data_IF_128915928592
#
_entry.id   IF_128915928592
#
_cell.length_a   1.000
_cell.length_b   1.000
_cell.length_c   1.000
_cell.angle_alpha   90.00
_cell.angle_beta   90.00
_cell.angle_gamma   90.00
#
_symmetry.space_group_name_H-M   'P 1'
#
loop_
_entity.id
_entity.type
_entity.pdbx_description
1 polymer ?
#
# COMPACT_ATOMS: atom_id res chain seq x y z
N UNK A 1 10.40 3.35 16.50
CA UNK A 1 10.97 3.58 14.89
C UNK A 1 10.96 1.86 14.53
N UNK A 2 11.23 2.26 12.90
CA UNK A 2 10.76 0.63 12.19
C UNK A 2 11.49 0.11 13.07
N UNK A 3 12.90 0.41 13.22
CA UNK A 3 14.00 -0.57 14.06
C UNK A 3 13.33 -1.32 15.07
N UNK A 4 13.05 -0.49 15.82
CA UNK A 4 12.42 -1.01 17.04
C UNK A 4 10.81 -2.31 17.34
N UNK A 5 10.20 -1.85 15.69
CA UNK A 5 9.20 -2.69 15.31
C UNK A 5 9.72 -3.88 14.67
N UNK A 6 10.73 -3.57 13.67
CA UNK A 6 11.37 -5.07 13.53
C UNK A 6 11.93 -5.67 14.91
N UNK A 7 13.07 -5.68 15.26
CA UNK A 7 13.03 -6.24 16.58
C UNK A 7 12.14 -7.07 17.80
N UNK A 8 10.59 -6.21 17.62
CA UNK A 8 9.63 -6.62 18.12
C UNK A 8 8.75 -7.43 17.83
N UNK A 9 8.36 -7.84 16.02
CA UNK A 9 7.86 -8.73 15.18
C UNK A 9 9.05 -9.33 14.13
N UNK A 10 9.51 -10.20 14.23
CA UNK A 10 10.72 -10.91 13.55
C UNK A 10 10.06 -11.41 12.68
N UNK A 11 8.47 -11.84 12.76
CA UNK A 11 7.84 -12.40 11.43
C UNK A 11 6.99 -11.11 10.51
N UNK A 12 7.38 -9.80 10.94
CA UNK A 12 6.81 -8.97 10.24
C UNK A 12 6.98 -8.85 8.90
N UNK A 13 6.18 -8.52 7.74
CA UNK A 13 6.58 -8.29 5.75
C UNK A 13 6.81 -6.63 6.02
N UNK A 14 8.18 -6.61 5.82
CA UNK A 14 8.79 -4.85 5.30
C UNK A 14 9.06 -5.04 3.97
N UNK A 15 8.46 -3.81 3.91
CA UNK A 15 8.07 -3.45 1.94
C UNK A 15 8.76 -2.11 2.25
N UNK A 16 9.49 -1.98 1.33
CA UNK A 16 9.97 -0.54 0.54
C UNK A 16 8.89 -0.06 -0.74
N UNK A 17 8.36 0.81 -0.59
CA UNK A 17 7.67 1.41 -1.64
C UNK A 17 8.39 3.08 -2.46
N UNK A 18 8.68 2.46 -3.64
CA UNK A 18 9.07 3.60 -4.44
C UNK A 18 8.20 3.91 -5.48
N UNK A 19 8.33 4.49 -6.30
CA UNK A 19 7.55 5.04 -7.49
C UNK A 19 7.30 4.21 -8.49
N UNK A 20 8.83 3.43 -9.19
CA UNK A 20 9.14 2.41 -10.24
C UNK A 20 8.70 1.38 -9.92
N UNK A 21 9.02 0.80 -8.37
CA UNK A 21 9.41 -0.57 -7.69
C UNK A 21 8.87 -0.68 -6.22
N UNK A 22 8.47 -2.13 -5.82
CA UNK A 22 8.30 -2.14 -4.87
C UNK A 22 9.79 -3.48 -4.10
N UNK A 23 10.21 -3.16 -3.03
CA UNK A 23 11.07 -4.21 -2.71
C UNK A 23 11.05 -4.70 -1.39
N UNK A 24 11.27 -6.09 -1.07
CA UNK A 24 11.03 -6.83 0.24
C UNK A 24 12.19 -7.05 1.03
N UNK A 25 12.16 -6.03 2.16
CA UNK A 25 13.49 -6.32 2.90
C UNK A 25 13.62 -7.43 4.13
N UNK A 26 14.52 -7.69 4.28
CA UNK A 26 14.19 -8.31 5.14
C UNK A 26 14.74 -7.91 6.73
N UNK A 27 14.90 -8.28 7.96
CA UNK A 27 15.06 -7.43 9.40
C UNK A 27 16.54 -6.75 9.30
N UNK A 28 16.91 -7.25 8.78
CA UNK A 28 18.31 -6.76 8.64
C UNK A 28 19.03 -5.43 7.54
N UNK A 29 18.10 -5.03 6.78
CA UNK A 29 18.12 -3.90 6.25
C UNK A 29 18.59 -4.26 4.74
N UNK A 30 18.67 -5.34 4.46
CA UNK A 30 18.80 -6.32 2.99
C UNK A 30 17.73 -6.53 2.59
N UNK A 31 17.80 -5.94 0.86
CA UNK A 31 16.76 -6.48 -0.11
C UNK A 31 16.76 -8.04 -0.62
N UNK A 32 15.60 -8.71 0.19
CA UNK A 32 15.34 -9.74 -0.17
C UNK A 32 14.93 -10.05 -1.72
N UNK A 33 13.96 -9.51 -2.35
CA UNK A 33 13.53 -9.32 -3.54
C UNK A 33 12.75 -7.79 -4.04
N UNK A 34 13.15 -7.58 -5.05
CA UNK A 34 12.65 -6.28 -6.20
C UNK A 34 11.84 -7.08 -6.87
N UNK A 35 10.48 -6.45 -7.24
CA UNK A 35 9.66 -6.28 -8.23
C UNK A 35 9.40 -5.03 -8.52
N UNK A 36 9.73 -4.52 -9.95
CA UNK A 36 9.32 -3.57 -10.77
C UNK A 36 7.91 -4.06 -11.60
N UNK A 37 6.66 -2.86 -11.11
CA UNK A 37 5.26 -2.91 -11.48
C UNK A 37 5.15 -3.37 -13.07
N UNK A 38 4.72 -4.25 -14.04
CA UNK A 38 4.31 -4.08 -15.32
C UNK A 38 3.60 -3.24 -16.12
N UNK A 39 2.81 -2.18 -14.62
CA UNK A 39 1.88 -1.37 -15.62
C UNK A 39 2.41 -0.05 -14.08
N UNK A 40 2.80 0.79 -14.59
CA UNK A 40 3.33 2.13 -13.80
C UNK A 40 2.12 2.30 -12.33
N UNK A 41 2.86 1.91 -11.41
CA UNK A 41 1.22 2.36 -9.76
C UNK A 41 1.64 3.99 -9.50
N UNK A 42 2.29 4.49 -9.71
CA UNK A 42 2.64 6.02 -9.34
C UNK A 42 2.42 6.85 -10.44
N UNK A 43 1.94 8.25 -10.17
CA UNK A 43 2.10 9.37 -10.70
C UNK A 43 3.28 10.49 -10.22
N UNK A 44 3.60 11.71 -11.11
CA UNK A 44 4.27 12.69 -10.58
C UNK A 44 4.16 13.40 -9.38
N UNK A 45 2.60 13.59 -8.76
CA UNK A 45 2.16 13.65 -7.83
C UNK A 45 1.41 12.74 -6.48
N UNK A 46 1.86 11.59 -7.60
CA UNK A 46 1.19 10.42 -6.26
C UNK A 46 2.24 9.40 -6.26
N UNK A 47 2.35 8.49 -4.96
CA UNK A 47 2.68 7.62 -4.84
C UNK A 47 2.02 6.21 -5.71
N UNK A 48 0.86 6.61 -5.09
CA UNK A 48 -0.11 5.54 -5.76
C UNK A 48 -1.43 6.15 -6.48
N UNK A 49 -1.17 6.17 -7.74
CA UNK A 49 -2.31 7.00 -8.41
C UNK A 49 -2.96 5.43 -9.45
N UNK A 50 -2.17 4.32 -9.54
CA UNK A 50 -3.32 3.43 -10.19
C UNK A 50 -2.97 1.99 -8.48
N UNK A 51 -4.18 2.14 -7.92
CA UNK A 51 -3.87 1.01 -7.01
C UNK A 51 -4.31 -0.78 -6.96
N UNK A 52 -4.68 -0.32 -8.46
CA UNK A 52 -5.50 -2.01 -8.89
C UNK A 52 -3.16 -2.71 -9.38
N UNK A 53 -2.95 -1.97 -9.95
CA UNK A 53 -1.27 -2.16 -10.00
C UNK A 53 -0.30 -2.33 -9.30
N UNK A 54 -0.64 -1.07 -8.37
CA UNK A 54 0.50 -1.51 -6.86
C UNK A 54 -0.21 -2.79 -6.21
N UNK A 55 -1.49 -3.24 -5.79
CA UNK A 55 -1.84 -4.59 -5.23
C UNK A 55 -1.49 -5.72 -6.11
N UNK A 56 -1.53 -5.59 -7.03
CA UNK A 56 -1.13 -6.80 -8.06
C UNK A 56 0.58 -7.05 -7.46
N UNK A 57 1.58 -5.30 -7.97
CA UNK A 57 2.92 -5.40 -8.15
C UNK A 57 2.80 -6.49 -5.90
N UNK A 58 2.94 -5.85 -5.35
CA UNK A 58 2.73 -6.04 -3.59
C UNK A 58 2.54 -7.71 -3.71
N UNK A 59 1.39 -8.18 -4.36
CA UNK A 59 0.76 -9.99 -4.29
C UNK A 59 2.15 -10.57 -4.89
N UNK A 60 2.43 -10.18 -5.79
CA UNK A 60 3.68 -10.93 -6.44
C UNK A 60 4.70 -10.67 -6.24
N UNK A 61 5.21 -9.87 -5.20
CA UNK A 61 6.43 -9.59 -4.76
C UNK A 61 6.38 -10.33 -2.91
N UNK A 62 5.12 -10.55 -2.69
CA UNK A 62 5.29 -11.12 -1.16
C UNK A 62 4.86 -12.96 -1.37
N UNK A 63 4.13 -13.19 -3.05
CA UNK A 63 3.74 -14.63 -3.04
C UNK A 63 4.93 -15.59 -3.51
N UNK A 64 6.19 -14.86 -3.78
CA UNK A 64 7.57 -15.51 -4.17
C UNK A 64 8.28 -15.69 -2.39
N UNK A 65 7.77 -15.52 -1.84
CA UNK A 65 8.43 -16.28 -0.03
C UNK A 65 7.32 -17.31 0.24
N UNK A 66 7.68 -18.35 -0.24
CA UNK A 66 6.69 -19.50 0.36
C UNK A 66 6.98 -19.08 2.10
N UNK A 67 7.91 -18.81 3.14
CA UNK A 67 8.37 -18.57 4.11
C UNK A 67 7.36 -17.92 4.76
N UNK A 68 6.96 -16.35 4.22
CA UNK A 68 5.89 -15.33 4.55
C UNK A 68 4.66 -15.48 4.62
N UNK A 69 4.20 -15.78 3.86
CA UNK A 69 2.93 -17.25 3.45
C UNK A 69 2.69 -16.98 5.20
N UNK A 70 2.93 -17.62 5.81
CA UNK A 70 2.69 -18.57 7.38
C UNK A 70 2.42 -17.42 8.45
N UNK A 71 3.44 -16.64 8.40
CA UNK A 71 3.79 -15.49 9.76
C UNK A 71 3.57 -14.15 9.74
N UNK A 72 3.22 -13.80 8.58
CA UNK A 72 3.06 -12.47 8.21
C UNK A 72 1.56 -11.20 8.62
N UNK A 73 1.66 -11.21 10.01
CA UNK A 73 0.20 -10.59 10.50
C UNK A 73 0.20 -9.23 10.84
N UNK A 74 1.52 -8.53 10.70
CA UNK A 74 1.91 -7.32 10.27
C UNK A 74 2.51 -6.93 9.76
N UNK A 75 2.35 -5.56 7.87
CA UNK A 75 3.00 -5.90 7.05
C UNK A 75 3.36 -4.06 7.80
N UNK A 76 4.74 -3.50 7.46
CA UNK A 76 5.54 -2.16 7.51
C UNK A 76 6.05 -1.99 5.90
N UNK A 77 5.17 -0.80 6.19
CA UNK A 77 5.08 -0.45 4.48
C UNK A 77 5.88 1.12 4.92
N UNK A 78 6.93 1.03 4.03
CA UNK A 78 8.19 2.30 4.32
C UNK A 78 7.82 3.19 2.86
N UNK A 79 7.60 4.52 2.75
CA UNK A 79 7.38 5.07 1.21
C UNK A 79 8.68 5.64 1.16
N UNK A 80 9.71 5.19 0.42
CA UNK A 80 10.71 6.06 0.30
C UNK A 80 10.94 6.74 -0.71
N UNK A 81 10.09 7.34 -1.92
CA UNK A 81 9.64 8.53 -2.50
C UNK A 81 8.77 9.17 -1.92
N UNK A 82 8.81 9.67 -0.88
CA UNK A 82 7.73 10.60 -0.05
C UNK A 82 7.43 11.53 -1.60
N UNK A 83 6.36 12.27 -1.93
CA UNK A 83 6.32 13.98 -2.58
C UNK A 83 6.68 14.38 -1.24
N UNK A 84 6.69 15.78 -2.02
CA UNK A 84 7.76 16.93 -0.92
C UNK A 84 6.36 17.41 -0.53
N UNK A 85 5.25 17.33 -0.28
CA UNK A 85 4.25 17.93 0.41
C UNK A 85 3.63 16.87 1.48
N UNK A 86 3.93 15.62 1.17
CA UNK A 86 4.21 14.53 1.84
C UNK A 86 2.88 13.57 1.24
N UNK A 87 2.62 12.56 2.20
CA UNK A 87 1.31 11.63 1.92
C UNK A 87 -0.21 12.59 2.32
N UNK A 88 -1.07 12.46 1.37
CA UNK A 88 -2.51 13.14 1.79
C UNK A 88 -3.12 12.30 2.31
N UNK A 89 -4.51 12.31 3.23
CA UNK A 89 -5.17 11.50 3.92
C UNK A 89 -5.12 10.75 2.57
N UNK A 90 -5.82 10.87 1.49
CA UNK A 90 -6.10 9.39 0.59
C UNK A 90 -4.92 8.15 0.37
N UNK A 91 -3.84 9.20 0.05
CA UNK A 91 -2.77 8.17 -0.37
C UNK A 91 -2.39 7.12 1.16
N UNK A 92 -2.20 7.72 2.10
CA UNK A 92 -2.48 6.75 3.52
C UNK A 92 -3.31 6.54 3.25
N UNK A 93 -4.57 6.66 3.47
CA UNK A 93 -5.76 5.28 3.29
C UNK A 93 -5.20 3.88 1.99
N UNK A 94 -4.90 4.58 1.06
CA UNK A 94 -4.86 4.07 -0.36
C UNK A 94 -3.43 2.77 0.42
N UNK A 95 -2.61 3.35 0.49
CA UNK A 95 -1.39 2.60 1.55
C UNK A 95 -1.84 1.51 2.28
N UNK A 96 -2.41 1.94 3.20
CA UNK A 96 -2.77 1.07 4.29
C UNK A 96 -3.63 -0.05 4.02
N UNK A 97 -4.68 0.10 3.25
CA UNK A 97 -5.62 -0.93 2.29
C UNK A 97 -4.76 -1.29 1.17
N UNK A 98 -3.79 -1.24 0.58
CA UNK A 98 -2.67 -2.19 -0.10
C UNK A 98 -2.20 -3.01 0.78
N UNK A 99 -1.72 -2.81 2.02
CA UNK A 99 -0.98 -3.94 2.90
C UNK A 99 -2.59 -4.84 3.55
N UNK A 100 -3.58 -4.37 3.69
CA UNK A 100 -4.69 -5.08 4.05
C UNK A 100 -4.95 -5.75 3.25
N UNK A 101 -5.21 -5.42 1.53
CA UNK A 101 -5.25 -6.71 0.58
C UNK A 101 -4.25 -7.72 0.41
N UNK A 102 -3.58 -7.33 0.84
CA UNK A 102 -2.53 -8.28 0.73
C UNK A 102 -2.26 -9.86 2.37
N UNK A 103 -3.11 -9.49 2.97
CA UNK A 103 -3.89 -9.93 4.08
C UNK A 103 -3.20 -10.24 5.30
N UNK A 104 -2.56 -8.62 5.38
CA UNK A 104 -1.91 -8.17 7.16
C UNK A 104 -3.39 -8.17 7.23
N UNK A 105 -2.77 -8.35 8.85
CA UNK A 105 -3.59 -8.07 9.74
C UNK A 105 -3.27 -6.87 10.54
N UNK A 106 -2.35 -5.94 10.56
CA UNK A 106 -1.56 -5.09 10.88
C UNK A 106 -0.84 -4.59 9.58
N UNK A 107 -1.45 -3.04 9.52
CA UNK A 107 -0.55 -2.02 8.42
C UNK A 107 -0.05 -1.13 9.31
N UNK A 108 1.45 -0.80 9.27
CA UNK A 108 2.18 0.88 10.16
C UNK A 108 2.83 0.97 8.69
N UNK A 109 2.51 2.42 8.61
CA UNK A 109 3.38 3.42 7.38
C UNK A 109 4.45 3.82 7.86
N UNK A 110 5.37 4.18 7.83
CA UNK A 110 7.13 4.62 7.56
C UNK A 110 7.31 5.75 7.11
N UNK A 111 8.25 6.73 6.80
CA UNK A 111 8.66 7.18 6.08
C UNK A 111 9.93 6.81 5.51
N UNK A 112 10.68 7.85 4.98
CA UNK A 112 12.31 6.94 4.40
C UNK A 112 12.91 7.05 5.74
N UNK A 113 13.07 7.90 7.01
CA UNK A 113 13.77 7.66 7.90
C UNK A 113 13.41 6.69 9.07
N UNK A 114 12.31 5.76 8.99
CA UNK A 114 12.00 5.17 9.16
C UNK A 114 11.16 5.57 10.67
N UNK A 115 10.59 6.48 10.98
CA UNK A 115 9.69 6.87 11.58
C UNK A 115 8.14 6.52 11.21
N UNK A 116 7.00 6.68 12.05
CA UNK A 116 5.85 5.95 11.80
C UNK A 116 5.06 6.93 11.80
N UNK A 117 4.95 7.22 10.08
CA UNK A 117 3.51 8.34 9.60
C UNK A 117 1.99 7.66 10.27
N UNK A 118 1.62 6.48 10.48
CA UNK A 118 0.03 6.12 10.85
C UNK A 118 0.17 7.07 12.49
N UNK A 119 1.03 7.92 13.14
CA UNK A 119 0.73 7.84 14.49
C UNK A 119 0.30 9.55 14.54
N UNK A 120 0.43 10.17 13.70
CA UNK A 120 -0.03 11.98 13.58
C UNK A 120 -1.14 12.06 12.75
N UNK A 121 -1.73 10.83 12.22
CA UNK A 121 -3.20 11.49 11.34
C UNK A 121 -4.25 10.66 10.71
N UNK A 122 -4.09 9.52 11.80
CA UNK A 122 -5.84 9.24 12.22
C UNK A 122 -5.84 8.70 13.62
N UNK A 123 -6.35 9.68 14.33
CA UNK A 123 -7.69 9.85 15.31
C UNK A 123 -8.66 9.98 15.13
N UNK A 124 -9.04 8.71 13.99
CA UNK A 124 -10.15 8.42 13.90
C UNK A 124 -10.32 6.72 13.99
N UNK A 125 -11.17 6.27 15.30
CA UNK A 125 -11.33 5.02 15.55
C UNK A 125 -12.47 4.77 14.40
N UNK A 126 -12.20 3.46 13.99
CA UNK A 126 -12.95 2.88 13.21
C UNK A 126 -13.36 1.75 13.76
N UNK A 127 -14.99 1.31 13.88
CA UNK A 127 -15.06 -0.13 14.49
C UNK A 127 -14.84 -0.90 13.10
N UNK A 128 -14.54 -2.06 13.49
CA UNK A 128 -14.32 -3.30 12.37
C UNK A 128 -15.93 -3.30 11.82
N UNK A 129 -16.15 -2.86 10.59
CA UNK A 129 -17.24 -3.63 10.09
C UNK A 129 -16.92 -3.69 8.45
N UNK A 130 -17.13 -4.38 7.88
CA UNK A 130 -16.88 -5.04 6.31
C UNK A 130 -16.66 -3.89 5.62
N UNK A 131 -15.29 -3.72 4.76
CA UNK A 131 -14.71 -2.67 3.74
C UNK A 131 -15.51 -2.77 2.38
N UNK A 132 -16.04 -3.76 2.39
CA UNK A 132 -16.51 -4.61 0.73
C UNK A 132 -17.58 -3.49 0.30
N UNK A 133 -18.08 -2.34 0.87
CA UNK A 133 -19.15 -1.99 0.39
C UNK A 133 -18.55 -0.40 -0.69
N UNK A 134 -17.46 0.29 0.03
CA UNK A 134 -17.59 1.83 -0.58
C UNK A 134 -16.65 2.19 -1.81
N UNK A 135 -15.86 1.10 -2.46
CA UNK A 135 -15.90 0.89 -4.19
C UNK A 135 -16.51 1.26 -4.84
N UNK A 136 -17.99 0.69 -4.89
CA UNK A 136 -19.15 0.31 -5.92
C UNK A 136 -19.52 2.18 -6.03
N UNK A 137 -19.03 3.46 -5.23
CA UNK A 137 -19.89 4.25 -5.64
C UNK A 137 -19.09 5.67 -7.02
N UNK A 138 -18.10 5.31 -7.02
CA UNK A 138 -17.25 5.75 -8.03
C UNK A 138 -17.18 5.89 -9.51
N UNK A 139 -17.73 4.20 -9.40
CA UNK A 139 -17.90 3.41 -10.85
C UNK A 139 -19.26 3.90 -11.35
N UNK A 140 -20.09 4.45 -10.69
CA UNK A 140 -21.61 4.93 -10.94
C UNK A 140 -21.20 6.16 -11.56
N UNK A 141 -20.91 7.49 -10.90
CA UNK A 141 -20.92 8.69 -11.50
C UNK A 141 -20.31 8.88 -13.10
N UNK A 142 -19.25 7.69 -13.31
CA UNK A 142 -18.45 7.75 -14.83
C UNK A 142 -19.83 7.42 -15.95
N UNK A 143 -20.35 6.80 -15.71
CA UNK A 143 -21.94 5.92 -16.25
C UNK A 143 -22.94 6.95 -16.94
N UNK A 144 -22.78 8.37 -16.21
CA UNK A 144 -24.24 9.02 -16.64
C UNK A 144 -22.92 10.56 -17.60
N UNK A 145 -22.45 10.09 -18.35
CA UNK A 145 -21.89 11.51 -19.23
C UNK A 145 -21.69 10.78 -20.65
N UNK A 146 -22.03 10.56 -21.37
CA UNK A 146 -22.34 10.02 -22.70
C UNK A 146 -23.65 10.13 -23.25
N UNK A 147 -23.28 11.10 -24.37
CA UNK A 147 -24.63 11.97 -24.89
C UNK A 147 -24.64 10.26 -26.29
N UNK A 148 -26.38 10.80 -26.09
CA UNK A 148 -27.14 9.86 -26.99
C UNK A 148 -26.98 10.06 -28.14
N UNK A 149 -26.23 9.34 -29.60
CA UNK A 149 -26.21 9.89 -30.69
C UNK A 149 -26.81 8.70 -31.33
N UNK A 150 -28.06 8.78 -31.69
CA UNK A 150 -28.87 7.82 -32.25
C UNK A 150 -28.70 8.12 -34.04
N UNK A 151 -28.07 7.07 -34.62
CA UNK A 151 -28.76 7.19 -36.31
C UNK A 151 -29.77 6.70 -36.10
N UNK A 152 -30.55 7.18 -37.26
CA UNK A 152 -31.20 6.89 -38.12
C UNK A 152 -31.94 7.63 -38.80
#
# INVERSE_FOLDING_TARGET
MLQDQLSKLPNAIWVQIYKDKMQLMDNESTIVQTMVPPVPYAHERSIIADFKAASDTLKQLVSTSIVQKLWGSTTLLQVMDMPEEGLTALEQRALLELGYENSAQKVILYDPAGQEITKASLSTTYPKTNLKTFLVILIVSIRLTQPYQAIL
#
